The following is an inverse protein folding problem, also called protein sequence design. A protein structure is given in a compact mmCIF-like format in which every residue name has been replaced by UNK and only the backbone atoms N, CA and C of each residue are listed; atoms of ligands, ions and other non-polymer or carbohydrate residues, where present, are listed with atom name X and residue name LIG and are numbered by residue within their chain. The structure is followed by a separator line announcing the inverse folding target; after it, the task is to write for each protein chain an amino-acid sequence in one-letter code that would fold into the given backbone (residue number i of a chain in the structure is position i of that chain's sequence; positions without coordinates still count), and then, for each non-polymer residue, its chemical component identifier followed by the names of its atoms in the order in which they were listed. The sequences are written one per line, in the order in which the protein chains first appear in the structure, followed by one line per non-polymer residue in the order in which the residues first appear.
data_IF_661355068717
#
_entry.id   IF_661355068717
#
_cell.length_a   1.000
_cell.length_b   1.000
_cell.length_c   1.000
_cell.angle_alpha   90.00
_cell.angle_beta   90.00
_cell.angle_gamma   90.00
#
_symmetry.space_group_name_H-M   'P 1'
#
loop_
_entity.id
_entity.type
_entity.pdbx_description
1 polymer ?
#
# COMPACT_ATOMS: atom_id res chain seq x y z
N UNK A 1 -5.06 -12.40 -2.22
CA UNK A 1 -3.52 -12.97 -2.38
C UNK A 1 -3.73 -14.14 -3.38
N UNK A 2 -2.95 -14.64 -4.15
CA UNK A 2 -2.57 -15.55 -5.07
C UNK A 2 -2.45 -16.82 -3.94
N UNK A 3 -1.52 -16.27 -3.36
CA UNK A 3 -0.99 -17.88 -2.36
C UNK A 3 -1.90 -18.06 -1.55
N UNK A 4 -3.06 -17.26 -1.61
CA UNK A 4 -4.14 -18.25 -0.51
C UNK A 4 -5.33 -18.92 -1.74
N UNK A 5 -5.33 -18.70 -3.00
CA UNK A 5 -5.87 -18.89 -4.25
C UNK A 5 -5.00 -20.61 -4.20
N UNK A 6 -3.88 -20.83 -4.31
CA UNK A 6 -3.29 -21.68 -4.62
C UNK A 6 -3.15 -22.70 -3.40
N UNK A 7 -3.04 -22.48 -2.24
CA UNK A 7 -3.07 -23.66 -0.96
C UNK A 7 -4.66 -24.33 -1.41
N UNK A 8 -5.68 -23.32 -1.48
CA UNK A 8 -7.09 -23.90 -1.63
C UNK A 8 -7.19 -24.46 -2.82
N UNK A 9 -6.64 -24.46 -4.03
CA UNK A 9 -6.81 -25.13 -4.94
C UNK A 9 -6.40 -26.27 -5.23
N UNK A 10 -5.26 -26.62 -4.09
CA UNK A 10 -4.82 -27.98 -3.11
C UNK A 10 -5.76 -28.72 -2.34
N UNK A 11 -7.13 -27.93 -2.10
CA UNK A 11 -7.94 -28.69 -1.09
C UNK A 11 -8.15 -28.67 0.05
N UNK A 12 -6.92 -27.50 0.83
CA UNK A 12 -6.53 -27.35 1.74
C UNK A 12 -7.41 -26.04 2.38
N UNK A 13 -8.14 -26.20 3.23
CA UNK A 13 -8.71 -24.89 3.96
C UNK A 13 -8.42 -23.81 4.48
N UNK A 14 -7.32 -22.93 3.89
CA UNK A 14 -6.96 -22.34 4.43
C UNK A 14 -7.35 -21.09 4.50
N UNK A 15 -7.54 -20.31 6.07
CA UNK A 15 -8.67 -19.63 6.50
C UNK A 15 -7.33 -18.49 7.09
N UNK A 16 -8.15 -17.08 6.89
CA UNK A 16 -7.96 -15.55 7.83
C UNK A 16 -7.94 -15.71 9.04
N UNK A 17 -8.08 -14.91 10.36
CA UNK A 17 -7.67 -14.70 11.41
C UNK A 17 -7.44 -13.53 11.51
N UNK A 18 -8.15 -12.57 12.24
CA UNK A 18 -7.24 -11.27 12.67
C UNK A 18 -7.54 -10.99 14.15
N UNK A 19 -6.57 -10.42 13.97
CA UNK A 19 -6.15 -10.35 15.61
C UNK A 19 -4.99 -9.58 16.63
N UNK A 20 -5.09 -9.05 17.40
CA UNK A 20 -3.73 -8.70 17.94
C UNK A 20 -3.67 -9.02 19.64
N UNK A 21 -1.95 -8.76 20.27
CA UNK A 21 -2.17 -9.47 21.24
C UNK A 21 -2.99 -9.17 22.51
N UNK A 22 -3.38 -7.58 22.19
CA UNK A 22 -4.47 -7.10 23.44
C UNK A 22 -5.90 -8.03 23.57
N UNK A 23 -6.51 -8.26 22.02
CA UNK A 23 -7.31 -9.20 21.95
C UNK A 23 -7.32 -10.90 22.67
N UNK A 24 -6.16 -10.95 23.07
CA UNK A 24 -6.05 -12.43 23.08
C UNK A 24 -6.08 -13.12 21.77
N UNK A 25 -5.62 -13.14 20.81
CA UNK A 25 -5.39 -12.93 19.45
C UNK A 25 -6.82 -13.27 18.65
N UNK A 26 -7.98 -13.39 19.39
CA UNK A 26 -9.42 -13.44 18.19
C UNK A 26 -10.20 -12.20 18.54
N UNK A 27 -10.26 -11.71 17.52
CA UNK A 27 -10.88 -10.58 16.43
C UNK A 27 -12.27 -10.89 15.76
N UNK A 28 -11.44 -11.50 14.51
CA UNK A 28 -12.17 -11.94 13.28
C UNK A 28 -11.68 -13.47 12.65
N UNK A 29 -13.21 -13.93 12.39
CA UNK A 29 -12.73 -15.34 12.31
C UNK A 29 -13.69 -15.57 10.66
N UNK A 30 -12.86 -16.33 9.43
CA UNK A 30 -13.38 -16.67 8.62
C UNK A 30 -14.27 -18.41 8.82
N UNK A 31 -15.32 -17.50 8.36
CA UNK A 31 -16.99 -19.14 8.55
C UNK A 31 -16.22 -19.89 7.46
N UNK A 32 -16.48 -21.07 7.85
CA UNK A 32 -16.07 -22.29 6.93
C UNK A 32 -17.68 -22.13 5.68
N UNK A 33 -17.34 -22.69 4.48
CA UNK A 33 -17.72 -22.33 2.92
C UNK A 33 -17.78 -20.26 2.80
N UNK A 34 -17.60 -19.89 3.59
CA UNK A 34 -17.61 -17.84 3.52
C UNK A 34 -15.72 -17.72 3.16
N UNK A 35 -14.82 -18.75 3.37
CA UNK A 35 -13.73 -18.02 2.81
C UNK A 35 -13.34 -16.83 1.63
N UNK A 36 -12.60 -16.11 1.82
CA UNK A 36 -12.37 -14.82 0.92
C UNK A 36 -10.69 -14.45 1.23
N UNK A 37 -10.22 -14.41 0.41
CA UNK A 37 -8.77 -13.61 0.03
C UNK A 37 -8.60 -12.58 0.58
N UNK A 38 -9.73 -11.61 0.07
CA UNK A 38 -9.70 -9.76 0.83
C UNK A 38 -10.28 -9.50 1.60
N UNK A 39 -10.72 -10.49 2.69
CA UNK A 39 -11.41 -9.97 4.01
C UNK A 39 -10.74 -11.00 5.12
N UNK A 40 -10.87 -10.87 6.75
CA UNK A 40 -9.80 -10.97 7.65
C UNK A 40 -11.71 -11.62 8.17
N UNK A 41 -12.67 -11.83 7.63
CA UNK A 41 -13.64 -12.63 8.40
C UNK A 41 -14.94 -11.91 9.30
N UNK A 42 -15.83 -12.64 9.78
CA UNK A 42 -16.92 -11.83 10.35
C UNK A 42 -16.19 -11.92 11.87
N UNK A 43 -16.89 -11.28 12.62
CA UNK A 43 -16.40 -10.80 14.36
C UNK A 43 -16.61 -12.24 14.85
N UNK A 44 -15.70 -12.77 15.96
CA UNK A 44 -15.73 -13.70 16.56
C UNK A 44 -16.78 -13.56 17.78
N UNK A 45 -16.88 -15.18 18.08
CA UNK A 45 -18.22 -15.36 19.40
C UNK A 45 -18.04 -14.40 20.83
N UNK A 46 -18.57 -13.55 20.62
CA UNK A 46 -18.52 -12.48 21.64
C UNK A 46 -17.58 -11.29 21.37
N UNK A 47 -17.07 -11.11 20.25
CA UNK A 47 -16.45 -9.78 20.05
C UNK A 47 -17.41 -9.19 19.53
N UNK A 48 -17.60 -7.63 19.89
CA UNK A 48 -18.32 -6.29 18.84
C UNK A 48 -17.22 -5.46 18.40
N UNK A 49 -17.96 -5.30 17.09
CA UNK A 49 -17.01 -4.25 16.25
C UNK A 49 -17.56 -3.34 15.88
N UNK A 50 -16.93 -1.79 15.69
CA UNK A 50 -17.58 -0.89 15.42
C UNK A 50 -16.10 -0.26 14.53
N UNK A 51 -16.63 0.66 13.35
CA UNK A 51 -15.48 1.43 12.38
C UNK A 51 -16.03 2.67 13.40
N UNK A 52 -14.63 3.30 13.35
CA UNK A 52 -14.95 4.65 13.78
C UNK A 52 -15.02 5.99 11.99
N UNK A 53 -15.54 7.14 12.36
CA UNK A 53 -15.68 8.13 10.99
C UNK A 53 -14.29 8.17 10.64
N UNK A 54 -13.27 7.92 10.98
CA UNK A 54 -12.16 8.06 10.33
C UNK A 54 -11.29 6.30 9.54
N UNK A 55 -12.56 5.58 9.66
CA UNK A 55 -11.90 4.29 9.25
C UNK A 55 -11.56 3.00 10.49
N UNK A 56 -10.68 3.39 11.81
CA UNK A 56 -10.34 2.64 12.43
C UNK A 56 -11.39 2.09 13.25
N UNK A 57 -10.82 0.61 13.25
CA UNK A 57 -11.49 -0.54 13.45
C UNK A 57 -11.38 -0.51 15.07
N UNK A 58 -12.16 -0.67 16.06
CA UNK A 58 -12.38 -0.81 17.64
C UNK A 58 -13.35 -2.19 17.63
N UNK A 59 -12.46 -2.88 18.72
CA UNK A 59 -13.37 -4.20 19.38
C UNK A 59 -13.47 -3.91 20.76
N UNK A 60 -15.03 -4.71 21.00
CA UNK A 60 -14.71 -5.24 22.44
C UNK A 60 -15.38 -6.81 22.52
N UNK A 61 -14.25 -7.49 23.71
CA UNK A 61 -14.04 -9.09 23.71
C UNK A 61 -14.23 -8.82 25.19
N UNK A 62 -14.29 -10.21 25.34
CA UNK A 62 -14.13 -10.85 27.05
C UNK A 62 -12.81 -11.03 27.10
N UNK A 63 -12.20 -11.16 25.94
CA UNK A 63 -10.91 -11.61 25.68
C UNK A 63 -9.61 -10.07 25.87
N UNK A 64 -9.78 -8.74 26.00
CA UNK A 64 -9.48 -7.99 26.03
C UNK A 64 -8.70 -7.58 27.04
N UNK A 65 -7.27 -7.22 27.16
CA UNK A 65 -6.25 -6.94 27.80
C UNK A 65 -6.91 -5.95 28.79
N UNK A 66 -5.89 -6.23 30.40
CA UNK A 66 -6.22 -5.35 31.32
C UNK A 66 -5.99 -4.19 30.93
N UNK A 67 -4.07 -4.05 30.74
CA UNK A 67 -3.85 -2.85 31.04
C UNK A 67 -2.26 -2.65 30.45
N UNK A 68 -1.38 -2.26 29.84
CA UNK A 68 -0.20 -2.20 29.70
C UNK A 68 0.78 -1.89 31.07
N UNK A 69 1.41 -2.83 31.09
CA UNK A 69 2.20 -2.75 32.45
C UNK A 69 3.14 -1.59 32.51
N UNK A 70 2.58 -0.99 33.65
CA UNK A 70 3.13 0.46 34.53
C UNK A 70 3.07 1.42 32.85
N UNK A 71 2.03 1.53 32.44
CA UNK A 71 1.97 2.76 31.36
C UNK A 71 -0.03 2.47 31.93
N UNK A 72 -0.56 3.67 32.61
CA UNK A 72 -1.57 4.14 32.16
C UNK A 72 -1.95 4.98 31.40
N UNK A 73 -1.31 5.27 30.25
CA UNK A 73 -1.23 6.68 29.79
C UNK A 73 -1.87 5.88 28.29
N UNK A 74 -0.35 4.83 28.10
CA UNK A 74 -1.03 4.02 26.63
C UNK A 74 -2.28 3.29 26.73
N UNK A 75 -2.44 2.75 28.04
CA UNK A 75 -3.63 2.10 28.37
C UNK A 75 -5.18 2.49 28.05
N UNK A 76 -5.21 4.15 28.76
CA UNK A 76 -6.56 5.07 28.41
C UNK A 76 -6.02 5.64 26.82
N UNK A 77 -4.91 5.42 26.23
CA UNK A 77 -5.27 5.89 24.72
C UNK A 77 -5.78 4.90 23.63
N UNK A 78 -5.45 3.54 24.13
CA UNK A 78 -5.92 2.37 23.69
C UNK A 78 -7.28 1.67 23.58
N UNK A 79 -7.68 1.90 25.04
CA UNK A 79 -8.76 1.39 25.28
C UNK A 79 -10.14 2.56 26.52
N UNK A 80 -11.07 2.72 26.25
CA UNK A 80 -12.16 3.34 26.76
C UNK A 80 -12.61 2.87 27.88
N UNK A 81 -13.59 4.04 28.63
CA UNK A 81 -13.74 3.37 29.53
C UNK A 81 -15.23 2.39 29.35
N UNK A 82 -15.62 1.96 28.10
CA UNK A 82 -16.94 1.13 27.94
C UNK A 82 -15.97 -0.23 26.97
N UNK A 83 -14.86 -0.31 27.38
CA UNK A 83 -13.96 -1.29 27.10
C UNK A 83 -13.91 -1.68 25.73
N UNK A 84 -14.27 -0.42 24.93
CA UNK A 84 -13.26 -0.49 23.07
C UNK A 84 -12.38 -0.33 23.03
N UNK A 85 -11.38 -1.20 22.22
CA UNK A 85 -9.77 -1.23 21.83
C UNK A 85 -9.74 -0.63 20.54
N UNK A 86 -8.61 0.43 20.73
CA UNK A 86 -8.55 1.02 19.55
C UNK A 86 -7.59 0.39 18.67
N UNK A 87 -7.29 -0.42 17.59
CA UNK A 87 -6.90 -1.31 16.59
C UNK A 87 -5.50 -0.92 16.17
N UNK A 88 -5.64 0.28 16.10
CA UNK A 88 -4.55 1.39 15.05
C UNK A 88 -4.45 0.90 13.77
N UNK A 89 -5.39 -0.60 13.30
CA UNK A 89 -6.23 -0.56 11.72
C UNK A 89 -7.22 0.33 11.41
N UNK A 90 -6.89 0.79 9.88
CA UNK A 90 -8.05 1.15 9.21
C UNK A 90 -8.85 -0.25 8.52
N UNK A 91 -10.14 -0.17 8.29
CA UNK A 91 -11.03 -1.12 7.79
C UNK A 91 -12.72 -0.82 7.54
N UNK A 92 -12.81 -1.60 6.89
CA UNK A 92 -14.70 -1.41 6.82
C UNK A 92 -15.00 -3.23 7.16
N UNK A 93 -17.06 -2.72 7.30
CA UNK A 93 -17.37 -3.60 7.39
C UNK A 93 -17.98 -4.16 6.41
N UNK A 94 -18.60 -5.22 5.30
CA UNK A 94 -19.27 -5.12 4.64
C UNK A 94 -20.75 -5.52 4.97
N UNK A 95 -21.58 -4.68 4.94
CA UNK A 95 -23.10 -4.89 5.22
C UNK A 95 -23.54 -6.09 4.64
N UNK A 96 -23.87 -6.64 3.29
CA UNK A 96 -24.39 -7.90 2.87
C UNK A 96 -23.53 -8.86 3.59
N UNK A 97 -22.66 -8.90 3.85
CA UNK A 97 -21.54 -10.59 4.36
C UNK A 97 -21.30 -10.28 6.02
N UNK A 98 -21.57 -8.90 6.35
CA UNK A 98 -20.64 -8.61 7.95
C UNK A 98 -18.84 -9.01 7.74
N UNK A 99 -18.60 -9.04 6.87
CA UNK A 99 -17.50 -9.66 6.95
C UNK A 99 -16.65 -7.99 7.21
N UNK A 100 -15.28 -7.89 7.77
CA UNK A 100 -14.19 -7.33 7.94
C UNK A 100 -13.18 -7.34 6.85
N UNK A 101 -12.66 -6.21 6.22
CA UNK A 101 -11.59 -5.69 5.25
C UNK A 101 -10.31 -4.68 6.35
N UNK A 102 -9.53 -5.34 6.68
CA UNK A 102 -8.54 -4.36 6.73
C UNK A 102 -7.65 -3.47 5.68
N UNK A 103 -7.53 -2.52 5.16
CA UNK A 103 -6.98 -1.74 4.50
C UNK A 103 -5.61 -1.78 4.75
N UNK A 104 -4.91 -0.73 5.64
CA UNK A 104 -3.47 -0.45 6.64
C UNK A 104 -3.90 -0.15 7.72
N UNK A 105 -2.96 0.26 8.50
CA UNK A 105 -2.77 1.33 9.28
C UNK A 105 -3.34 2.44 9.65
N UNK A 106 -4.36 2.87 10.74
CA UNK A 106 -5.05 4.14 10.63
C UNK A 106 -4.26 5.20 10.42
N UNK A 107 -3.12 5.48 10.79
CA UNK A 107 -2.40 6.43 10.99
C UNK A 107 -1.73 6.77 9.44
N UNK A 108 -1.74 5.51 8.65
CA UNK A 108 -1.43 6.25 7.16
C UNK A 108 -2.19 5.93 6.40
N UNK A 109 -3.77 5.56 6.91
CA UNK A 109 -4.71 6.74 6.00
C UNK A 109 -5.07 7.71 6.05
N UNK A 110 -5.30 8.29 5.20
CA UNK A 110 -5.93 9.70 4.48
C UNK A 110 -7.17 9.86 3.98
N UNK A 111 -7.34 11.17 3.76
CA UNK A 111 -8.65 11.47 2.64
C UNK A 111 -8.39 12.44 1.12
N UNK A 112 -8.86 11.84 0.14
CA UNK A 112 -8.52 12.73 -1.11
C UNK A 112 -9.14 13.70 -0.68
N UNK A 113 -9.04 14.53 -1.51
CA UNK A 113 -10.40 16.29 -1.62
C UNK A 113 -11.21 15.87 -1.62
N UNK A 114 -11.85 15.01 -2.34
CA UNK A 114 -13.61 15.36 -1.74
C UNK A 114 -13.92 14.09 -1.40
N UNK A 115 -13.43 13.92 -0.43
CA UNK A 115 -13.74 13.36 1.09
C UNK A 115 -13.27 11.52 1.04
N UNK A 116 -13.04 10.78 -0.31
CA UNK A 116 -13.37 9.64 -0.40
C UNK A 116 -11.77 9.23 0.19
N UNK A 117 -11.83 7.72 0.44
CA UNK A 117 -10.51 7.01 1.48
C UNK A 117 -9.44 7.18 0.39
N UNK A 118 -8.45 7.87 1.00
CA UNK A 118 -7.12 7.47 0.66
C UNK A 118 -5.91 6.40 1.39
N UNK A 119 -5.41 5.16 0.78
CA UNK A 119 -5.18 4.31 1.04
C UNK A 119 -4.08 3.85 0.32
N UNK A 120 -2.75 4.49 0.37
CA UNK A 120 -1.61 4.20 -0.18
C UNK A 120 -0.38 2.74 -0.09
N UNK A 121 -0.88 1.94 1.11
CA UNK A 121 -0.11 1.06 1.23
C UNK A 121 -1.01 -0.24 0.47
N UNK A 122 -2.11 0.06 0.49
CA UNK A 122 -3.30 -0.79 -0.57
C UNK A 122 -2.80 -1.35 -1.99
N UNK A 123 -2.70 0.47 -2.19
CA UNK A 123 -2.00 0.66 -3.37
C UNK A 123 -1.15 0.07 -3.89
N UNK A 124 0.28 0.30 -2.85
CA UNK A 124 1.74 0.30 -2.94
C UNK A 124 2.06 -1.50 -2.81
N UNK A 125 1.15 -1.98 -2.23
CA UNK A 125 1.18 -3.54 -2.13
C UNK A 125 0.61 -4.32 -3.15
N UNK A 126 -0.58 -4.02 -3.55
CA UNK A 126 -1.03 -4.46 -5.34
C UNK A 126 -0.04 -4.47 -6.24
N UNK A 127 1.18 -3.04 -6.10
CA UNK A 127 2.14 -3.09 -7.13
C UNK A 127 3.02 -3.71 -6.88
N UNK A 128 3.50 -4.27 -5.55
CA UNK A 128 4.52 -4.98 -5.39
C UNK A 128 4.50 -6.43 -5.15
N UNK A 129 3.29 -6.56 -5.95
CA UNK A 129 3.04 -7.99 -6.19
C UNK A 129 3.67 -8.46 -7.69
N UNK A 130 3.64 -7.47 -8.14
CA UNK A 130 4.57 -7.42 -9.83
C UNK A 130 5.92 -7.74 -9.14
N UNK A 131 6.75 -8.96 -9.92
CA UNK A 131 8.27 -9.41 -9.27
C UNK A 131 8.89 -8.33 -9.94
N UNK A 132 8.73 -7.32 -10.89
CA UNK A 132 9.35 -6.66 -11.51
C UNK A 132 9.14 -5.03 -10.96
N UNK A 133 8.56 -4.96 -9.43
CA UNK A 133 8.65 -3.61 -9.06
C UNK A 133 9.38 -4.22 -7.39
N UNK A 134 10.54 -3.39 -7.26
CA UNK A 134 10.85 -3.84 -5.98
C UNK A 134 9.92 -2.57 -4.97
N UNK A 135 9.98 -1.15 -4.87
CA UNK A 135 9.21 -0.65 -3.72
C UNK A 135 7.90 0.43 -4.88
N UNK A 136 7.06 0.64 -4.11
CA UNK A 136 6.20 1.77 -4.99
C UNK A 136 5.57 2.95 -3.55
N UNK A 137 5.52 3.84 -3.99
CA UNK A 137 5.54 5.36 -3.06
C UNK A 137 4.17 5.81 -3.82
N UNK A 138 2.50 5.93 -3.15
CA UNK A 138 1.72 6.81 -3.72
C UNK A 138 1.73 7.76 -2.35
N UNK A 139 1.22 8.90 -3.33
CA UNK A 139 0.82 10.23 -2.81
C UNK A 139 -0.69 10.36 -3.55
N UNK A 140 -1.76 10.86 -2.22
CA UNK A 140 -2.97 11.32 -2.35
C UNK A 140 -3.99 12.15 -1.74
N UNK A 141 -2.93 12.06 -0.22
CA UNK A 141 -3.93 12.72 0.34
C UNK A 141 -3.60 14.26 0.40
N UNK A 142 -5.51 14.69 0.42
CA UNK A 142 -5.83 15.88 0.49
C UNK A 142 -5.37 16.48 -0.75
N UNK A 143 -5.37 15.22 -1.73
CA UNK A 143 -5.39 16.05 -3.57
C UNK A 143 -6.57 15.38 -4.44
N UNK A 144 -6.98 15.79 -5.27
CA UNK A 144 -7.40 15.37 -6.77
C UNK A 144 -7.30 14.09 -7.21
N UNK A 145 -6.08 13.62 -7.09
CA UNK A 145 -5.96 12.34 -7.93
C UNK A 145 -4.76 11.49 -6.60
N UNK A 146 -4.44 10.29 -6.98
CA UNK A 146 -3.42 9.41 -6.71
C UNK A 146 -2.15 9.52 -7.68
N UNK A 147 -0.96 9.91 -7.47
CA UNK A 147 0.37 9.76 -7.75
C UNK A 147 0.92 8.36 -7.38
N UNK A 148 2.05 7.97 -8.28
CA UNK A 148 2.97 7.07 -7.79
C UNK A 148 4.66 7.16 -8.08
N UNK A 149 5.21 6.80 -6.90
CA UNK A 149 6.28 6.67 -7.68
C UNK A 149 7.24 5.24 -7.56
N UNK A 150 7.98 4.45 -8.29
CA UNK A 150 7.69 3.12 -8.67
C UNK A 150 9.20 3.22 -8.89
N UNK A 151 9.67 1.81 -8.07
CA UNK A 151 10.95 1.34 -8.29
C UNK A 151 10.94 -0.07 -8.66
N UNK A 152 11.95 -0.55 -9.70
CA UNK A 152 12.08 -1.35 -10.56
C UNK A 152 12.86 -2.63 -9.82
N UNK A 153 12.49 -3.65 -10.07
CA UNK A 153 13.47 -4.91 -8.72
C UNK A 153 14.63 -4.80 -10.12
N UNK A 154 15.90 -4.43 -9.97
CA UNK A 154 16.80 -4.77 -10.52
C UNK A 154 17.34 -6.06 -10.95
N UNK A 155 17.08 -7.04 -10.33
CA UNK A 155 17.68 -8.42 -10.42
C UNK A 155 16.06 -8.89 -11.36
N UNK A 156 15.10 -8.87 -11.62
CA UNK A 156 13.85 -9.21 -12.24
C UNK A 156 13.97 -8.41 -13.64
N UNK A 157 14.25 -6.92 -13.69
CA UNK A 157 14.22 -6.26 -14.95
C UNK A 157 15.61 -6.81 -15.65
N UNK A 158 16.53 -7.21 -14.86
CA UNK A 158 17.88 -7.34 -15.66
C UNK A 158 17.68 -9.46 -16.34
N UNK A 159 17.34 -10.44 -15.37
CA UNK A 159 17.11 -11.19 -16.04
C UNK A 159 15.82 -11.39 -17.04
N UNK A 160 14.93 -10.47 -17.23
CA UNK A 160 14.40 -10.09 -18.55
C UNK A 160 14.87 -9.55 -19.60
N UNK A 161 16.18 -8.40 -19.39
CA UNK A 161 16.58 -7.84 -20.16
C UNK A 161 17.47 -8.62 -21.10
N UNK A 162 18.47 -9.32 -19.93
CA UNK A 162 19.22 -10.99 -21.07
C UNK A 162 18.50 -11.62 -21.64
N UNK A 163 17.21 -12.46 -21.14
CA UNK A 163 16.44 -12.76 -22.05
C UNK A 163 16.29 -12.75 -23.33
N UNK A 164 15.89 -10.69 -23.32
CA UNK A 164 15.49 -10.20 -24.74
C UNK A 164 17.15 -9.79 -25.68
N UNK A 165 17.93 -10.12 -25.14
CA UNK A 165 19.21 -9.34 -25.34
C UNK A 165 19.36 -7.89 -25.23
N UNK A 166 18.67 -7.74 -24.30
CA UNK A 166 18.76 -5.89 -24.15
C UNK A 166 20.43 -6.04 -23.12
N UNK A 167 21.46 -4.89 -23.80
CA UNK A 167 22.25 -4.96 -23.41
C UNK A 167 21.87 -3.72 -22.19
N UNK A 168 22.37 -3.64 -21.18
CA UNK A 168 22.41 -2.11 -20.19
C UNK A 168 23.71 -2.13 -19.20
N UNK A 169 23.98 -1.23 -18.81
CA UNK A 169 24.94 -0.96 -18.17
C UNK A 169 24.73 -0.33 -17.03
N UNK A 170 23.64 0.11 -16.01
CA UNK A 170 22.67 0.85 -14.69
C UNK A 170 21.78 0.37 -14.41
N UNK A 171 21.25 0.56 -13.30
CA UNK A 171 20.05 0.98 -13.02
C UNK A 171 19.08 1.66 -13.90
N UNK A 172 19.52 2.96 -13.96
CA UNK A 172 19.03 4.01 -14.73
C UNK A 172 18.82 3.35 -16.09
N UNK A 173 19.48 2.71 -16.82
CA UNK A 173 19.30 2.63 -18.04
C UNK A 173 18.18 1.61 -18.03
N UNK A 174 17.92 0.57 -16.92
CA UNK A 174 16.64 -0.36 -17.45
C UNK A 174 15.60 0.64 -16.87
N UNK A 175 15.43 1.49 -15.61
CA UNK A 175 14.70 1.99 -15.38
C UNK A 175 14.15 2.91 -16.69
N UNK A 176 14.87 3.56 -17.32
CA UNK A 176 14.51 4.83 -18.47
C UNK A 176 13.72 3.65 -19.60
N UNK A 177 14.32 2.28 -19.59
CA UNK A 177 13.55 1.50 -20.58
C UNK A 177 12.49 1.50 -21.48
N UNK A 178 12.01 1.72 -22.53
CA UNK A 178 10.71 1.94 -22.63
C UNK A 178 10.04 0.70 -22.97
N UNK A 179 10.56 -0.27 -22.87
CA UNK A 179 9.29 -1.80 -22.98
C UNK A 179 9.23 -1.90 -21.04
N UNK A 180 10.21 -1.54 -20.19
CA UNK A 180 9.96 -1.67 -19.03
C UNK A 180 9.20 -0.41 -18.59
N UNK A 181 9.10 0.74 -18.76
CA UNK A 181 7.86 1.68 -18.51
C UNK A 181 6.60 1.32 -19.01
N UNK A 182 6.55 0.31 -20.21
CA UNK A 182 5.00 -0.08 -20.89
C UNK A 182 5.24 -1.32 -19.98
N UNK A 183 5.69 -2.04 -19.36
CA UNK A 183 5.64 -3.07 -18.75
C UNK A 183 4.83 -2.53 -17.28
N UNK A 184 5.31 -1.75 -16.58
CA UNK A 184 4.69 -0.50 -15.31
C UNK A 184 3.94 -0.17 -15.64
N UNK A 185 2.87 0.45 -17.14
CA UNK A 185 2.31 1.10 -17.10
C UNK A 185 1.19 -0.20 -17.19
N UNK A 186 1.33 -0.70 -17.62
CA UNK A 186 0.37 -2.29 -17.61
C UNK A 186 -0.15 -2.39 -16.35
N UNK A 187 0.84 -2.69 -15.59
CA UNK A 187 0.62 -3.31 -14.29
C UNK A 187 -0.02 -2.01 -13.12
N UNK A 188 0.09 -0.97 -13.63
CA UNK A 188 -0.96 0.19 -12.68
C UNK A 188 -1.92 0.08 -13.60
N UNK A 189 -2.16 -0.05 -15.08
CA UNK A 189 -3.73 -0.01 -15.53
C UNK A 189 -4.40 -1.11 -14.88
N UNK A 190 -3.74 -2.39 -14.50
CA UNK A 190 -4.20 -3.76 -13.89
C UNK A 190 -4.44 -3.56 -12.72
N UNK A 191 -3.93 -2.95 -12.06
CA UNK A 191 -4.58 -2.49 -10.14
C UNK A 191 -5.17 -1.40 -10.98
N UNK A 192 -5.70 -0.30 -11.48
CA UNK A 192 -6.80 0.96 -11.35
C UNK A 192 -7.67 0.03 -11.96
N UNK A 193 -7.62 -1.11 -12.56
CA UNK A 193 -8.96 -1.76 -12.64
C UNK A 193 -9.23 -2.38 -11.74
N UNK A 194 -8.49 -3.21 -11.09
CA UNK A 194 -8.99 -4.00 -9.70
C UNK A 194 -9.51 -2.88 -8.64
N UNK A 195 -8.72 -1.74 -8.24
CA UNK A 195 -9.48 -0.49 -7.67
C UNK A 195 -11.34 -0.32 -7.99
N UNK A 196 -11.11 -0.09 -9.22
CA UNK A 196 -12.14 0.32 -9.69
C UNK A 196 -13.63 -0.21 -9.45
N UNK A 197 -13.56 -1.88 -9.11
CA UNK A 197 -14.08 -2.83 -9.03
C UNK A 197 -14.34 -2.78 -7.39
N UNK A 198 -13.96 -1.74 -6.67
CA UNK A 198 -13.95 -1.71 -5.47
C UNK A 198 -14.10 -0.45 -4.60
N UNK A 199 -15.90 -0.20 -4.18
CA UNK A 199 -16.52 0.82 -4.05
C UNK A 199 -15.75 1.89 -2.93
N UNK A 200 -14.87 0.98 -2.29
CA UNK A 200 -14.36 1.88 -1.04
C UNK A 200 -12.90 2.50 -1.12
N UNK A 201 -12.11 1.36 -2.76
CA UNK A 201 -10.72 1.40 -3.07
C UNK A 201 -10.44 2.62 -4.22
N UNK A 202 -11.75 2.72 -5.18
CA UNK A 202 -12.09 3.11 -6.27
C UNK A 202 -11.17 4.57 -6.40
N UNK A 203 -11.29 5.28 -5.43
CA UNK A 203 -10.58 6.46 -5.22
C UNK A 203 -9.45 6.56 -5.31
N UNK A 204 -8.46 5.45 -5.10
CA UNK A 204 -6.91 5.37 -4.73
C UNK A 204 -6.54 5.06 -6.44
N UNK A 205 -7.13 5.37 -7.63
CA UNK A 205 -6.41 4.86 -8.74
C UNK A 205 -5.36 5.90 -8.92
N UNK A 206 -4.42 5.46 -9.77
CA UNK A 206 -3.27 6.23 -9.60
C UNK A 206 -3.71 6.75 -10.81
N UNK A 207 -3.59 8.44 -11.08
CA UNK A 207 -3.39 8.84 -12.35
C UNK A 207 -2.63 9.15 -13.21
N UNK A 208 -1.24 9.19 -12.15
CA UNK A 208 0.00 9.23 -13.07
C UNK A 208 1.20 9.10 -11.81
N UNK A 209 2.28 8.29 -12.78
CA UNK A 209 3.41 7.43 -12.48
C UNK A 209 4.40 8.59 -12.53
N UNK A 210 5.61 7.77 -12.20
CA UNK A 210 7.01 7.86 -13.11
C UNK A 210 8.07 6.67 -12.24
N UNK A 211 8.99 6.52 -13.49
CA UNK A 211 9.71 5.26 -12.29
C UNK A 211 10.82 6.16 -12.08
N UNK A 212 11.61 5.80 -10.98
CA UNK A 212 12.66 6.52 -10.08
C UNK A 212 13.95 6.01 -10.47
N UNK A 213 14.82 7.07 -10.73
CA UNK A 213 16.21 6.69 -11.34
C UNK A 213 17.57 6.11 -10.68
N UNK A 214 16.84 5.90 -9.36
CA UNK A 214 17.24 5.12 -8.34
C UNK A 214 16.93 4.16 -7.51
N UNK A 215 16.70 3.09 -6.74
CA UNK A 215 16.58 2.38 -5.59
C UNK A 215 16.72 3.71 -4.49
N UNK A 216 15.05 3.53 -3.56
CA UNK A 216 14.65 3.56 -2.71
C UNK A 216 16.09 3.13 -1.22
N UNK A 217 16.39 3.76 -0.54
CA UNK A 217 17.59 2.99 0.49
C UNK A 217 18.04 3.80 1.98
N UNK A 218 18.13 2.54 2.62
CA UNK A 218 18.29 2.97 4.34
C UNK A 218 19.20 3.86 4.43
N UNK A 219 20.27 4.02 4.02
CA UNK A 219 21.36 4.43 4.20
C UNK A 219 21.02 6.41 3.40
N UNK A 220 19.99 6.33 2.52
CA UNK A 220 19.54 8.04 2.31
C UNK A 220 18.58 8.08 3.44
N UNK A 221 18.17 7.52 4.09
CA UNK A 221 17.12 7.75 5.18
C UNK A 221 15.48 7.70 4.51
N UNK A 222 15.50 6.73 3.27
CA UNK A 222 14.45 7.11 2.45
C UNK A 222 13.37 5.70 2.98
N UNK A 223 14.11 4.69 3.96
CA UNK A 223 13.79 3.59 4.24
C UNK A 223 14.21 3.33 5.64
N UNK A 224 13.54 2.75 6.18
CA UNK A 224 14.29 1.94 7.55
C UNK A 224 15.08 1.06 7.40
N UNK A 225 16.12 0.09 8.16
CA UNK A 225 16.53 -0.81 8.00
C UNK A 225 16.06 -2.22 7.62
N UNK A 226 14.69 -2.21 7.96
CA UNK A 226 13.30 -2.86 7.59
C UNK A 226 12.86 -3.11 6.42
N UNK A 227 13.34 -2.22 5.55
CA UNK A 227 12.82 -1.43 4.51
C UNK A 227 11.17 -1.45 4.51
N UNK A 228 11.30 -0.24 5.63
CA UNK A 228 9.72 0.73 5.43
C UNK A 228 9.98 1.83 5.12
N UNK A 229 9.56 2.31 4.05
CA UNK A 229 9.41 3.96 3.47
C UNK A 229 8.67 4.62 4.73
N UNK A 230 9.75 5.66 4.70
CA UNK A 230 9.83 6.91 5.64
C UNK A 230 9.38 8.49 4.76
N UNK A 231 7.94 8.30 4.74
CA UNK A 231 7.40 9.12 3.54
C UNK A 231 7.33 10.37 4.10
N UNK A 232 7.69 11.20 5.38
CA UNK A 232 7.97 12.25 4.73
C UNK A 232 9.29 12.77 4.85
N UNK A 233 10.30 11.58 4.79
CA UNK A 233 11.89 11.88 3.87
C UNK A 233 11.50 12.08 2.48
N UNK A 234 10.47 10.72 2.28
CA UNK A 234 10.26 10.78 0.65
C UNK A 234 9.94 12.37 0.44
N UNK A 235 8.57 12.80 0.57
CA UNK A 235 7.73 13.96 0.44
C UNK A 235 9.17 15.34 0.48
N UNK A 236 9.62 14.88 1.14
CA UNK A 236 10.86 16.17 1.05
C UNK A 236 11.98 16.11 0.26
N UNK A 237 12.37 14.64 0.14
CA UNK A 237 13.76 15.01 -1.05
C UNK A 237 12.97 14.47 -2.16
N UNK A 238 11.99 14.25 -2.61
CA UNK A 238 11.47 13.91 -3.87
C UNK A 238 10.46 15.27 -3.91
N UNK A 239 10.72 16.05 -3.44
CA UNK A 239 9.81 17.32 -3.95
C UNK A 239 9.56 18.04 -5.12
N UNK A 240 10.26 18.16 -5.33
CA UNK A 240 10.50 18.46 -7.32
C UNK A 240 9.57 17.49 -8.10
N UNK A 241 9.92 16.38 -7.65
CA UNK A 241 9.49 15.19 -8.80
C UNK A 241 7.55 15.32 -8.18
N UNK A 242 7.18 15.03 -6.97
CA UNK A 242 6.07 15.25 -6.41
C UNK A 242 5.34 16.27 -7.19
N UNK A 243 6.19 17.42 -7.42
CA UNK A 243 5.79 18.92 -7.55
C UNK A 243 5.24 18.23 -9.33
N UNK A 244 6.08 18.27 -9.93
CA UNK A 244 6.09 17.46 -12.21
C UNK A 244 4.96 16.62 -11.96
N UNK A 245 4.40 15.66 -10.89
CA UNK A 245 3.26 14.98 -10.89
C UNK A 245 2.37 15.03 -11.19
N UNK A 246 2.11 15.92 -9.97
CA UNK A 246 0.76 16.94 -9.59
C UNK A 246 0.98 18.10 -10.86
N UNK A 247 2.14 18.74 -11.31
CA UNK A 247 1.74 20.05 -12.35
C UNK A 247 1.92 19.63 -13.49
N UNK A 248 1.49 18.42 -14.06
CA UNK A 248 1.04 18.25 -14.96
C UNK A 248 2.13 18.35 -16.37
N UNK A 249 3.28 17.94 -16.01
CA UNK A 249 4.57 17.40 -16.77
C UNK A 249 4.25 16.48 -17.18
N UNK A 250 5.08 16.24 -18.54
CA UNK A 250 5.79 14.63 -19.32
C UNK A 250 6.85 14.35 -19.08
N UNK A 251 7.71 15.23 -18.34
CA UNK A 251 9.15 14.65 -17.80
C UNK A 251 9.54 15.83 -16.63
N UNK A 252 10.83 14.97 -16.24
CA UNK A 252 11.41 16.26 -15.45
C UNK A 252 12.90 16.13 -15.32
N UNK A 253 14.21 16.76 -15.11
CA UNK A 253 14.98 16.68 -15.00
C UNK A 253 15.17 16.67 -13.17
N UNK A 254 16.31 15.91 -12.86
CA UNK A 254 16.26 15.71 -11.26
C UNK A 254 17.69 15.13 -10.97
N UNK A 255 18.22 16.03 -9.76
CA UNK A 255 19.44 15.01 -9.37
C UNK A 255 19.39 14.99 -8.10
N UNK A 256 19.49 13.61 -7.42
CA UNK A 256 19.24 13.21 -6.18
C UNK A 256 20.60 12.78 -5.58
N UNK A 257 20.80 13.31 -4.19
CA UNK A 257 21.98 13.11 -3.24
C UNK A 257 21.53 11.26 -2.97
N UNK A 258 22.86 10.91 -3.37
CA UNK A 258 22.65 9.38 -2.33
C UNK A 258 24.05 9.39 -1.41
N UNK A 259 24.15 8.74 -0.56
CA UNK A 259 24.77 7.94 0.60
C UNK A 259 25.22 6.41 -0.03
N UNK A 260 26.59 6.77 -0.07
CA UNK A 260 26.97 5.22 -0.50
C UNK A 260 27.66 4.39 1.10
N UNK A 261 27.76 3.08 1.20
CA UNK A 261 28.09 2.63 2.20
C UNK A 261 29.25 2.85 3.12
N UNK A 262 30.38 3.79 2.30
CA UNK A 262 31.72 4.30 3.38
C UNK A 262 31.32 5.46 4.13
N UNK A 263 29.59 6.27 3.81
CA UNK A 263 29.57 7.25 4.12
C UNK A 263 29.73 8.58 3.64
N UNK A 264 30.07 8.59 2.39
CA UNK A 264 30.51 9.74 1.23
C UNK A 264 29.17 9.80 0.35
N UNK A 265 29.18 10.95 0.07
CA UNK A 265 27.45 11.63 -0.85
C UNK A 265 28.12 12.13 -2.09
N UNK A 266 27.57 11.20 -3.41
CA UNK A 266 27.50 12.16 -4.59
C UNK A 266 26.26 12.26 -5.23
N UNK A 267 26.01 12.61 -6.42
CA UNK A 267 24.92 12.31 -7.09
C UNK A 267 24.56 11.65 -7.84
N UNK A 268 22.90 11.52 -8.19
CA UNK A 268 22.14 10.95 -9.13
C UNK A 268 21.52 11.24 -9.82
N UNK A 269 21.60 11.68 -11.22
CA UNK A 269 20.80 12.93 -12.37
C UNK A 269 20.26 11.71 -13.11
N UNK A 270 19.16 12.18 -13.39
CA UNK A 270 18.15 11.68 -14.48
C UNK A 270 17.29 12.59 -15.18
N UNK A 271 16.70 12.28 -16.47
CA UNK A 271 15.28 13.01 -16.72
C UNK A 271 14.49 11.76 -16.74
N UNK A 272 13.61 11.99 -15.93
CA UNK A 272 12.32 10.96 -15.56
C UNK A 272 10.95 11.33 -16.75
N UNK A 273 10.61 10.35 -17.22
CA UNK A 273 9.43 10.34 -17.72
C UNK A 273 8.07 10.28 -16.70
N UNK A 274 6.87 11.14 -17.49
CA UNK A 274 5.88 10.49 -16.59
C UNK A 274 4.63 10.41 -17.35
N UNK A 275 3.80 9.61 -17.12
CA UNK A 275 3.35 9.22 -17.25
C UNK A 275 1.73 9.42 -16.95
N UNK A 276 1.02 9.51 -17.58
CA UNK A 276 -0.24 9.59 -17.72
C UNK A 276 -1.33 8.18 -17.41
N UNK A 277 -2.12 8.14 -16.57
CA UNK A 277 -2.93 6.48 -16.61
C UNK A 277 -4.64 6.39 -16.76
N UNK A 278 -5.04 6.25 -17.70
CA UNK A 278 -6.44 5.74 -17.57
C UNK A 278 -6.83 5.57 -16.13
N UNK A 279 -8.01 6.57 -15.66
CA UNK A 279 -8.87 5.91 -14.42
C UNK A 279 -10.34 5.05 -15.03
N UNK A 280 -10.23 3.67 -14.56
CA UNK A 280 -11.57 3.33 -14.67
C UNK A 280 -12.43 3.55 -13.86
N UNK A 281 -13.89 3.86 -14.80
CA UNK A 281 -15.19 4.24 -13.90
C UNK A 281 -15.55 2.68 -13.33
N UNK A 282 -15.86 3.28 -11.96
CA UNK A 282 -16.66 2.15 -10.93
C UNK A 282 -18.45 1.75 -11.67
N UNK A 283 -17.90 0.61 -12.36
CA UNK A 283 -19.26 0.03 -13.08
C UNK A 283 -19.92 -0.46 -11.12
N UNK A 284 -20.99 0.72 -11.18
CA UNK A 284 -21.91 0.01 -9.92
C UNK A 284 -22.58 -1.48 -10.20
N UNK A 285 -22.23 -2.06 -9.66
CA UNK A 285 -22.91 -3.28 -9.40
C UNK A 285 -24.39 -3.17 -9.58
N UNK A 286 -24.97 -3.54 -10.60
CA UNK A 286 -26.74 -3.19 -10.59
C UNK A 286 -27.54 -4.49 -9.19
N UNK A 287 -27.84 -3.67 -8.25
CA UNK A 287 -28.46 -4.55 -7.27
C UNK A 287 -29.27 -5.79 -7.81
#
# INVERSE_FOLDING_TARGET
PEIFDFYRSLGINLKQLYGQTEASVFITQQPDGQVRSDTVGVASPGVELKIADNGEVFYRSPGTFVEYYKNPESTKSTKDTEGWVATGDAGFIEKDTGHLRIIDRAKDVGKMKDGSLFAPKYVENKLKFFPNILETVVFGDGRDSCMAMINIDLQAVGNWAERNNIAYSSYQELAAHVDVYATIQQHVEDVNASLAADEMLAGCQVSRFLVLHKELDADDGELTRTRKVRRSVIEDKYKDLIDALYGGKTEIYTETEVTYEDGSKGSIAATLEIRDVGRVAHEEKAA
#
